data_IF_378552038919
#
_entry.id   IF_378552038919
#
_cell.length_a   1.000
_cell.length_b   1.000
_cell.length_c   1.000
_cell.angle_alpha   90.00
_cell.angle_beta   90.00
_cell.angle_gamma   90.00
#
_symmetry.space_group_name_H-M   'P 1'
#
loop_
_entity.id
_entity.type
_entity.pdbx_description
1 polymer ?
#
# COMPACT_ATOMS: atom_id res chain seq x y z
N UNK A 1 15.32 9.00 -10.46
CA UNK A 1 14.43 9.77 -10.66
C UNK A 1 12.86 8.69 -10.39
N UNK A 2 11.62 9.16 -9.69
CA UNK A 2 10.79 8.76 -9.18
C UNK A 2 10.43 8.43 -10.64
N UNK A 3 9.90 6.80 -11.16
CA UNK A 3 8.30 6.52 -11.71
C UNK A 3 7.95 7.79 -11.91
N UNK A 4 5.95 7.79 -13.17
CA UNK A 4 5.36 8.50 -13.22
C UNK A 4 4.62 8.17 -12.23
N UNK A 5 4.22 6.70 -12.36
CA UNK A 5 3.31 6.18 -11.60
C UNK A 5 3.26 6.72 -9.86
N UNK A 6 4.40 6.58 -9.55
CA UNK A 6 4.75 6.95 -7.98
C UNK A 6 4.64 8.47 -8.11
N UNK A 7 4.69 9.45 -9.25
CA UNK A 7 4.86 10.86 -8.68
C UNK A 7 3.02 11.17 -8.96
N UNK A 8 2.42 10.48 -10.33
CA UNK A 8 1.07 10.78 -9.91
C UNK A 8 0.48 10.21 -8.28
N UNK A 9 0.77 9.07 -8.16
CA UNK A 9 0.34 9.14 -6.59
C UNK A 9 0.52 9.71 -5.64
N UNK A 10 1.61 10.56 -5.22
CA UNK A 10 2.27 11.54 -4.80
C UNK A 10 1.28 12.40 -4.58
N UNK A 11 1.72 13.52 -6.19
CA UNK A 11 0.84 14.84 -6.19
C UNK A 11 -0.32 14.34 -5.79
N UNK A 12 -1.19 13.71 -6.33
CA UNK A 12 -2.92 13.35 -5.91
C UNK A 12 -2.80 13.40 -4.57
N UNK A 13 -2.43 12.51 -3.59
CA UNK A 13 -2.04 12.17 -2.15
C UNK A 13 -2.16 13.59 -1.30
N UNK A 14 -1.21 14.41 -2.04
CA UNK A 14 -0.20 15.39 -1.26
C UNK A 14 -1.94 16.82 -1.28
N UNK A 15 -2.05 16.69 -2.56
CA UNK A 15 -3.52 17.24 -3.24
C UNK A 15 -4.62 17.18 -2.12
N UNK A 16 -5.12 15.70 -2.25
CA UNK A 16 -6.15 15.26 -1.38
C UNK A 16 -6.01 15.52 -0.24
N UNK A 17 -4.56 15.44 0.16
CA UNK A 17 -4.85 14.90 2.03
C UNK A 17 -4.64 16.43 2.28
N UNK A 18 -3.89 17.49 1.62
CA UNK A 18 -3.65 19.07 2.33
C UNK A 18 -1.85 18.78 2.61
N UNK A 19 -1.50 17.73 1.82
CA UNK A 19 0.20 17.81 2.36
C UNK A 19 0.61 16.46 2.12
N UNK A 20 1.84 16.59 2.41
CA UNK A 20 2.52 15.56 2.42
C UNK A 20 2.25 14.91 4.20
N UNK A 21 3.16 13.69 3.94
CA UNK A 21 2.77 13.24 5.30
C UNK A 21 3.69 14.11 6.43
N UNK A 22 3.24 14.55 7.85
CA UNK A 22 3.97 15.14 8.55
C UNK A 22 5.26 14.18 9.47
N UNK A 23 5.35 12.84 8.98
CA UNK A 23 6.63 12.16 9.18
C UNK A 23 6.65 11.32 8.75
N UNK A 24 7.86 10.10 8.30
CA UNK A 24 7.98 9.04 7.79
C UNK A 24 6.73 7.91 8.50
N UNK A 25 7.51 8.69 10.06
CA UNK A 25 6.43 7.62 11.12
C UNK A 25 4.77 7.35 10.87
N UNK A 26 4.70 8.52 10.31
CA UNK A 26 3.04 8.69 9.85
C UNK A 26 2.46 7.81 9.04
N UNK A 27 4.05 7.84 8.02
CA UNK A 27 3.30 7.15 6.65
C UNK A 27 3.51 5.63 6.82
N UNK A 28 4.67 5.54 7.21
CA UNK A 28 4.27 3.86 8.29
C UNK A 28 3.15 3.65 9.10
N UNK A 29 2.90 4.26 9.19
CA UNK A 29 1.68 3.96 10.67
C UNK A 29 0.36 3.80 9.86
N UNK A 30 0.27 4.32 8.92
CA UNK A 30 -1.21 4.39 7.43
C UNK A 30 -0.83 2.84 6.58
N UNK A 31 0.50 2.44 6.08
CA UNK A 31 0.88 1.29 5.80
C UNK A 31 0.22 0.42 6.80
N UNK A 32 0.87 0.34 7.72
CA UNK A 32 -0.02 -0.76 8.85
C UNK A 32 -1.48 -0.93 9.34
N UNK A 33 -1.99 0.36 8.66
CA UNK A 33 -3.20 0.38 8.69
C UNK A 33 -3.85 -0.75 7.55
N UNK A 34 -3.37 -0.04 6.38
CA UNK A 34 -4.01 -1.22 4.86
C UNK A 34 -3.10 -2.63 4.83
N UNK A 35 -1.64 -3.25 5.86
CA UNK A 35 -1.56 -4.57 6.07
C UNK A 35 -2.37 -4.94 6.66
N UNK A 36 -2.86 -4.25 8.18
CA UNK A 36 -4.21 -4.90 9.00
C UNK A 36 -5.27 -5.89 8.56
N UNK A 37 -5.63 -4.84 7.35
CA UNK A 37 -6.74 -4.91 6.03
C UNK A 37 -6.52 -6.27 5.54
N UNK A 38 -5.40 -5.96 4.75
CA UNK A 38 -5.02 -7.32 3.86
C UNK A 38 -4.47 -8.26 4.22
N UNK A 39 -4.19 -8.02 5.79
CA UNK A 39 -3.87 -10.08 6.61
C UNK A 39 -5.03 -10.48 7.26
N UNK A 40 -6.11 -9.69 7.48
CA UNK A 40 -7.17 -9.76 7.49
C UNK A 40 -7.94 -10.61 6.39
N UNK A 41 -7.88 -10.02 5.41
CA UNK A 41 -8.43 -10.68 3.72
C UNK A 41 -8.05 -11.34 3.77
N UNK A 42 -6.51 -11.75 4.06
CA UNK A 42 -5.94 -13.40 3.51
C UNK A 42 -6.64 -13.96 4.61
N UNK A 43 -6.30 -13.85 6.07
CA UNK A 43 -6.64 -15.19 6.89
C UNK A 43 -8.19 -15.30 7.35
N UNK A 44 -9.05 -14.78 6.57
CA UNK A 44 -9.97 -14.52 6.49
C UNK A 44 -10.93 -15.47 5.16
N UNK A 45 -10.05 -15.79 4.73
CA UNK A 45 -9.65 -16.19 2.75
C UNK A 45 -11.04 -15.59 1.49
N UNK A 46 -10.87 -13.92 2.01
CA UNK A 46 -11.35 -13.48 0.99
C UNK A 46 -11.61 -13.70 -0.02
N UNK A 47 -12.41 -13.08 -0.78
CA UNK A 47 -12.32 -13.33 -2.50
C UNK A 47 -11.11 -12.69 -3.10
N UNK A 48 -10.35 -13.37 -4.17
CA UNK A 48 -8.96 -12.76 -4.99
C UNK A 48 -9.01 -11.48 -5.41
N UNK A 49 -10.14 -11.02 -5.71
CA UNK A 49 -10.12 -9.37 -5.69
C UNK A 49 -10.36 -8.66 -4.80
N UNK A 50 -10.91 -9.19 -3.50
CA UNK A 50 -10.43 -8.06 -2.44
C UNK A 50 -9.26 -8.05 -1.54
N UNK A 51 -8.46 -9.03 -1.81
CA UNK A 51 -7.34 -9.43 -1.91
C UNK A 51 -6.22 -8.39 -2.69
N UNK A 52 -6.27 -8.97 -4.02
CA UNK A 52 -5.56 -7.61 -4.86
C UNK A 52 -5.99 -6.29 -4.79
N UNK A 53 -6.94 -5.97 -4.11
CA UNK A 53 -7.24 -4.58 -3.72
C UNK A 53 -6.65 -3.89 -2.30
N UNK A 54 -6.74 -4.85 -1.20
CA UNK A 54 -6.16 -4.47 -0.04
C UNK A 54 -4.54 -4.65 -0.60
N UNK A 55 -4.20 -5.22 -1.09
CA UNK A 55 -2.25 -5.15 -2.18
C UNK A 55 -2.16 -4.06 -2.63
N UNK A 56 -3.37 -3.15 -3.55
CA UNK A 56 -2.95 -1.97 -4.04
C UNK A 56 -3.11 -1.20 -2.59
N UNK A 57 -3.29 -1.38 -1.99
CA UNK A 57 -3.80 -0.16 -0.88
C UNK A 57 -2.12 -0.02 -0.04
N UNK A 58 -2.17 -0.72 0.20
CA UNK A 58 -0.26 -1.21 0.91
C UNK A 58 0.32 -0.95 0.03
N UNK A 59 0.44 -0.89 -1.59
CA UNK A 59 1.49 -0.83 -2.38
C UNK A 59 1.18 1.02 -2.43
N UNK A 60 0.33 1.75 -2.87
CA UNK A 60 -0.27 3.16 -2.41
C UNK A 60 0.46 4.00 -1.64
N UNK A 61 0.64 3.53 -0.25
CA UNK A 61 1.71 3.78 0.77
C UNK A 61 3.16 3.29 0.96
N UNK A 62 3.45 2.40 -0.26
CA UNK A 62 4.99 2.04 -0.35
C UNK A 62 5.39 3.05 -1.49
N UNK A 63 4.53 3.71 -2.56
CA UNK A 63 5.48 4.48 -3.59
C UNK A 63 5.45 5.93 -2.91
N UNK A 64 4.59 6.12 -2.11
CA UNK A 64 4.36 7.31 -1.60
C UNK A 64 5.73 7.69 -0.37
N UNK A 65 5.84 6.78 0.54
CA UNK A 65 7.59 6.23 1.35
C UNK A 65 8.17 6.50 0.54
N UNK A 66 8.43 5.42 -0.70
CA UNK A 66 9.76 5.54 -1.29
C UNK A 66 9.85 7.13 -2.02
N UNK A 67 8.98 7.83 -2.20
CA UNK A 67 8.89 9.14 -2.92
C UNK A 67 9.53 9.76 -1.91
N UNK A 68 9.43 9.89 -0.77
CA UNK A 68 9.90 10.77 0.38
C UNK A 68 11.57 10.32 0.35
N UNK A 69 11.87 8.81 0.23
CA UNK A 69 13.39 8.36 -0.05
C UNK A 69 14.01 8.49 -0.99
N UNK A 70 13.09 9.23 -1.81
CA UNK A 70 13.87 9.79 -3.64
C UNK A 70 14.04 8.15 -4.60
N UNK A 71 13.46 7.53 -4.19
CA UNK A 71 14.10 6.48 -5.21
C UNK A 71 12.75 5.76 -6.29
N UNK A 72 13.00 5.50 -7.01
CA UNK A 72 12.02 4.90 -7.91
C UNK A 72 11.42 3.30 -7.41
N UNK A 73 10.43 3.25 -6.86
CA UNK A 73 9.96 1.59 -6.46
C UNK A 73 9.26 0.85 -7.57
N UNK A 74 9.08 0.72 -8.65
CA UNK A 74 8.69 0.19 -9.88
C UNK A 74 9.47 -0.26 -10.46
N UNK A 75 10.86 1.08 -10.72
CA UNK A 75 11.97 0.30 -11.32
C UNK A 75 12.82 -0.62 -10.35
N UNK A 76 12.44 -0.50 -9.23
CA UNK A 76 13.56 -1.38 -8.20
C UNK A 76 12.67 -2.47 -8.22
N UNK A 77 11.39 -2.82 -8.58
CA UNK A 77 10.74 -4.07 -8.25
C UNK A 77 11.20 -4.89 -9.74
N UNK A 78 10.93 -4.22 -10.55
CA UNK A 78 11.29 -4.42 -11.97
C UNK A 78 12.99 -5.26 -12.15
N UNK A 79 13.83 -4.85 -11.44
CA UNK A 79 15.25 -5.23 -11.52
C UNK A 79 15.28 -6.61 -10.01
N UNK A 80 14.09 -6.61 -9.82
CA UNK A 80 14.04 -7.94 -8.67
C UNK A 80 13.57 -9.05 -9.94
N UNK A 81 14.08 -10.11 -9.73
CA UNK A 81 14.33 -11.41 -10.51
C UNK A 81 12.70 -11.52 -9.34
N UNK A 82 12.16 -12.50 -10.18
CA UNK A 82 10.60 -13.11 -9.60
C UNK A 82 11.06 -14.39 -8.84
N UNK A 83 10.69 -14.43 -7.16
CA UNK A 83 10.95 -15.53 -6.53
C UNK A 83 10.23 -16.76 -7.06
N UNK A 84 10.95 -18.11 -6.95
CA UNK A 84 10.51 -19.26 -7.28
C UNK A 84 9.64 -19.69 -6.32
N UNK A 85 8.78 -19.60 -6.16
CA UNK A 85 7.92 -20.25 -5.28
C UNK A 85 6.71 -19.67 -4.29
N UNK A 86 5.71 -20.59 -4.21
CA UNK A 86 4.12 -20.02 -3.91
C UNK A 86 4.83 -20.10 -2.14
N UNK A 87 4.72 -18.91 -1.53
CA UNK A 87 4.34 -18.88 -0.12
C UNK A 87 2.86 -18.91 0.48
N UNK A 88 2.97 -20.10 1.57
CA UNK A 88 2.01 -20.26 2.24
C UNK A 88 1.39 -19.31 2.97
N UNK A 89 0.10 -19.27 2.91
CA UNK A 89 -1.13 -17.79 3.34
C UNK A 89 -0.33 -17.80 5.12
N UNK A 90 0.00 -18.48 5.83
CA UNK A 90 0.42 -18.56 7.11
C UNK A 90 1.50 -17.55 6.96
N UNK A 91 2.85 -17.82 6.16
CA UNK A 91 3.95 -17.46 6.24
C UNK A 91 3.97 -15.88 6.01
N UNK A 92 2.93 -15.48 4.75
CA UNK A 92 3.03 -14.32 4.42
C UNK A 92 2.81 -13.36 5.42
N UNK A 93 1.56 -13.41 6.28
CA UNK A 93 0.98 -12.91 7.60
C UNK A 93 2.11 -12.34 8.10
N UNK A 94 3.12 -13.38 8.88
CA UNK A 94 3.82 -13.19 9.86
C UNK A 94 5.39 -12.03 9.28
N UNK A 95 5.43 -12.67 8.27
CA UNK A 95 6.68 -12.52 7.30
C UNK A 95 6.33 -10.78 7.00
N UNK A 96 4.76 -10.44 6.65
CA UNK A 96 4.39 -9.10 6.42
C UNK A 96 4.73 -8.18 7.64
N UNK A 97 4.43 -8.14 8.58
CA UNK A 97 4.12 -7.75 9.69
C UNK A 97 5.41 -7.23 10.31
N UNK A 98 6.76 -8.68 10.40
CA UNK A 98 8.23 -8.49 10.50
C UNK A 98 8.20 -7.07 9.87
N UNK A 99 8.13 -7.44 8.34
CA UNK A 99 8.87 -6.30 7.53
C UNK A 99 8.18 -4.79 7.74
N UNK A 100 6.47 -5.14 8.18
CA UNK A 100 6.70 -3.31 8.24
C UNK A 100 7.45 -2.71 9.59
N UNK A 101 7.71 -4.01 10.77
CA UNK A 101 8.44 -3.34 11.84
C UNK A 101 9.52 -3.37 11.22
N UNK A 102 10.48 -4.09 10.62
CA UNK A 102 11.43 -3.03 10.16
C UNK A 102 11.60 -1.80 9.53
N UNK A 103 10.78 -1.48 8.77
CA UNK A 103 10.33 -0.65 8.03
C UNK A 103 10.24 1.14 8.87
N UNK A 104 9.18 0.21 9.73
CA UNK A 104 9.39 1.45 11.10
C UNK A 104 10.41 1.74 11.86
N UNK A 105 11.05 0.90 12.03
CA UNK A 105 12.00 1.21 12.67
C UNK A 105 13.50 2.01 12.18
N UNK A 106 13.48 1.59 11.00
CA UNK A 106 14.29 2.18 10.11
C UNK A 106 13.85 3.69 10.01
N UNK A 107 12.60 3.64 9.28
CA UNK A 107 12.17 5.49 8.98
C UNK A 107 12.52 6.15 10.73
N UNK A 108 12.34 5.59 11.48
CA UNK A 108 12.35 6.18 12.58
C UNK A 108 13.86 6.81 13.19
N UNK A 109 15.24 5.68 12.97
CA UNK A 109 16.23 5.86 12.96
C UNK A 109 17.41 6.80 11.68
N UNK A 110 16.17 7.22 10.77
CA UNK A 110 16.85 7.90 9.18
C UNK A 110 17.31 7.08 8.66
N UNK A 111 17.32 5.49 8.54
CA UNK A 111 18.01 4.99 7.90
C UNK A 111 17.22 4.39 6.46
N UNK A 112 17.90 4.11 5.05
CA UNK A 112 17.13 3.93 4.01
C UNK A 112 16.29 2.70 4.42
N UNK A 113 15.46 2.79 4.04
CA UNK A 113 14.00 1.75 3.86
C UNK A 113 13.98 0.97 2.62
N UNK A 114 14.74 1.09 1.46
CA UNK A 114 14.42 0.83 -0.13
C UNK A 114 14.53 -0.67 -0.04
N UNK A 115 15.29 -1.27 0.52
CA UNK A 115 15.20 -2.95 0.50
C UNK A 115 14.39 -3.64 0.98
N UNK A 116 13.59 -2.45 2.29
CA UNK A 116 12.60 -3.19 2.89
C UNK A 116 11.20 -3.65 2.04
N UNK A 117 11.27 -2.09 1.28
CA UNK A 117 10.13 -1.88 0.81
C UNK A 117 9.78 -2.83 -0.71
N UNK A 118 10.65 -2.53 -1.42
CA UNK A 118 11.01 -3.58 -2.44
C UNK A 118 10.85 -5.19 -2.27
N UNK A 119 10.98 -5.58 -1.04
CA UNK A 119 10.69 -6.50 -0.54
C UNK A 119 8.91 -6.74 -0.19
N UNK A 120 8.85 -5.65 0.41
CA UNK A 120 7.14 -5.54 0.47
C UNK A 120 6.46 -5.81 -0.62
N UNK A 121 7.19 -5.03 -1.81
CA UNK A 121 5.90 -4.59 -3.12
C UNK A 121 6.78 -5.61 -3.99
N UNK A 122 7.63 -7.23 -3.76
CA UNK A 122 7.39 -7.94 -4.44
C UNK A 122 6.58 -9.50 -3.71
N UNK A 123 6.52 -9.21 -2.34
CA UNK A 123 5.00 -10.19 -2.09
C UNK A 123 3.87 -9.77 -2.24
N UNK A 124 3.96 -8.39 -2.51
CA UNK A 124 2.42 -7.74 -2.48
C UNK A 124 2.32 -8.64 -3.78
N UNK A 125 3.17 -8.23 -5.14
CA UNK A 125 3.03 -8.94 -6.27
C UNK A 125 3.04 -10.16 -6.31
N UNK A 126 3.31 -11.00 -5.64
CA UNK A 126 3.58 -12.86 -5.24
C UNK A 126 1.89 -12.89 -5.38
N UNK A 127 1.22 -12.23 -4.38
CA UNK A 127 -0.45 -12.27 -3.98
C UNK A 127 -0.85 -12.31 -4.81
N UNK A 128 -0.67 -11.01 -5.60
CA UNK A 128 -1.90 -10.67 -6.73
C UNK A 128 -1.44 -11.83 -7.95
N UNK A 129 -0.23 -12.15 -7.99
CA UNK A 129 0.11 -13.55 -9.13
C UNK A 129 -0.95 -14.66 -8.63
N UNK A 130 -1.25 -14.82 -7.01
CA UNK A 130 -1.68 -15.88 -6.85
C UNK A 130 -3.36 -15.82 -6.99
N UNK A 131 -3.50 -14.64 -6.77
CA UNK A 131 -5.17 -14.39 -7.03
C UNK A 131 -5.21 -14.33 -8.96
N UNK A 132 -4.43 -14.88 -9.39
CA UNK A 132 -4.70 -14.17 -11.10
C UNK A 132 -5.02 -13.22 -11.32
N UNK A 133 -3.92 -12.22 -10.42
CA UNK A 133 -4.23 -10.59 -10.83
C UNK A 133 -2.98 -9.75 -11.22
N UNK A 134 -2.78 -9.04 -11.78
CA UNK A 134 -1.71 -7.93 -11.34
C UNK A 134 -1.49 -6.77 -10.71
N UNK A 135 -0.26 -6.54 -10.06
CA UNK A 135 -0.62 -5.74 -8.77
C UNK A 135 -0.94 -4.24 -9.41
N UNK A 136 -0.31 -3.63 -10.39
CA UNK A 136 0.48 -2.90 -10.81
C UNK A 136 -0.86 -2.12 -11.31
N UNK A 137 -1.71 -2.69 -12.26
CA UNK A 137 -2.81 -2.57 -12.79
C UNK A 137 -4.42 -2.71 -11.43
N UNK A 138 -3.80 -3.18 -10.38
CA UNK A 138 -5.17 -2.97 -8.92
C UNK A 138 -4.70 -1.53 -8.73
N UNK A 139 -3.39 -1.32 -8.23
CA UNK A 139 -3.12 0.28 -7.83
C UNK A 139 -3.63 1.18 -9.19
N UNK A 140 -3.72 0.75 -9.91
CA UNK A 140 -4.56 1.74 -11.13
C UNK A 140 -5.65 1.75 -10.79
N UNK A 141 -6.28 1.03 -10.83
CA UNK A 141 -8.03 0.52 -10.85
C UNK A 141 -8.55 1.56 -9.48
N UNK A 142 -7.44 1.39 -8.28
CA UNK A 142 -7.70 1.74 -6.90
C UNK A 142 -7.40 3.44 -6.78
N UNK A 143 -6.46 3.48 -7.52
CA UNK A 143 -6.37 4.82 -7.94
C UNK A 143 -7.47 5.53 -8.39
N UNK A 144 -8.34 5.15 -9.23
CA UNK A 144 -9.55 5.49 -9.93
C UNK A 144 -10.63 5.56 -9.18
N UNK A 145 -10.63 4.70 -8.24
CA UNK A 145 -11.67 4.89 -7.04
C UNK A 145 -11.24 5.94 -6.19
N UNK A 146 -10.10 6.32 -5.69
CA UNK A 146 -9.84 6.97 -4.85
C UNK A 146 -9.76 8.50 -5.27
N UNK A 147 -9.79 8.59 -6.69
CA UNK A 147 -9.88 10.11 -7.14
C UNK A 147 -11.46 10.66 -7.11
N UNK A 148 -11.89 9.45 -6.90
CA UNK A 148 -13.34 9.93 -6.94
C UNK A 148 -14.31 9.89 -5.71
N UNK A 149 -13.62 9.28 -4.39
CA UNK A 149 -14.08 9.41 -3.04
C UNK A 149 -14.27 10.77 -2.69
N UNK A 150 -15.10 10.98 -1.41
CA UNK A 150 -14.95 12.16 -0.41
C UNK A 150 -14.10 11.89 1.04
N UNK A 151 -13.14 12.92 0.93
CA UNK A 151 -12.05 12.32 2.22
C UNK A 151 -12.06 13.51 3.12
N UNK A 152 -12.01 13.10 4.28
CA UNK A 152 -12.14 13.46 5.63
C UNK A 152 -11.14 13.82 6.09
N UNK A 153 -10.39 14.93 5.90
CA UNK A 153 -8.59 15.02 6.46
C UNK A 153 -8.39 15.26 8.12
N UNK A 154 -7.29 14.40 8.40
CA UNK A 154 -6.50 14.55 9.96
C UNK A 154 -5.96 15.42 9.85
N UNK A 155 -5.17 16.13 9.03
CA UNK A 155 -4.36 16.93 9.51
C UNK A 155 -2.89 16.46 9.33
N UNK A 156 -2.35 15.14 8.77
CA UNK A 156 -1.37 14.35 8.64
C UNK A 156 -0.80 14.27 7.73
N UNK A 157 -1.53 14.44 6.37
CA UNK A 157 -1.33 14.01 5.21
C UNK A 157 -2.12 12.89 4.74
N UNK A 158 -3.12 12.41 5.61
CA UNK A 158 -4.15 11.42 5.39
C UNK A 158 -5.48 12.07 5.63
N UNK A 159 -6.46 10.92 5.13
CA UNK A 159 -7.28 11.28 5.36
C UNK A 159 -8.57 9.61 4.99
N UNK A 160 -9.67 9.47 5.73
CA UNK A 160 -10.12 9.01 5.55
C UNK A 160 -11.46 9.14 4.96
N UNK A 161 -11.96 7.74 3.92
CA UNK A 161 -13.08 8.41 2.79
C UNK A 161 -14.77 8.24 3.92
N UNK A 162 -15.41 9.34 3.20
CA UNK A 162 -16.52 9.15 3.63
C UNK A 162 -17.30 7.86 2.89
N UNK A 163 -17.64 6.91 4.30
CA UNK A 163 -18.66 6.02 4.09
C UNK A 163 -20.22 6.23 3.98
N UNK A 164 -20.41 6.22 2.76
CA UNK A 164 -22.43 7.24 2.74
C UNK A 164 -22.49 5.60 3.03
N UNK A 165 -23.79 5.99 4.22
CA UNK A 165 -24.24 4.91 4.41
C UNK A 165 -25.52 4.85 3.71
N UNK A 166 -25.49 4.36 2.93
CA UNK A 166 -27.09 4.31 1.78
C UNK A 166 -28.53 3.37 2.94
N UNK A 167 -28.76 4.45 3.71
CA UNK A 167 -29.39 4.12 4.64
C UNK A 167 -30.95 3.47 3.84
N UNK A 168 -31.18 2.25 4.45
CA UNK A 168 -32.30 1.47 4.10
C UNK A 168 -33.12 1.46 5.27
N UNK A 169 -34.44 3.20 4.93
CA UNK A 169 -34.94 3.07 5.36
C UNK A 169 -36.24 2.15 5.40
N UNK A 170 -36.35 1.33 6.28
CA UNK A 170 -37.41 0.07 5.78
C UNK A 170 -38.59 1.11 6.91
N UNK A 171 -39.83 1.31 5.99
CA UNK A 171 -40.42 2.20 6.25
C UNK A 171 -41.62 0.59 7.01
#
# INVERSE_FOLDING_TARGET
MTGQRQREITEWADAAFGGPWTSNARGVARMLEEVAELVTAVTTGAPPERVAGECADVMICAFRLAAVEGFDLEAALARRARPAGTYGQTCFASDTLRMIALIFEAAEDGHQTEHLLVSLASRLRELCIAAGRDLLAEVDAKMEINRRREWVLDGTGCGRHVKTTTGTVTS
#
